data_IF_785478581347
#
_entry.id   IF_785478581347
#
_cell.length_a   1.000
_cell.length_b   1.000
_cell.length_c   1.000
_cell.angle_alpha   90.00
_cell.angle_beta   90.00
_cell.angle_gamma   90.00
#
_symmetry.space_group_name_H-M   'P 1'
#
loop_
_entity.id
_entity.type
_entity.pdbx_description
1 polymer ?
#
# COMPACT_ATOMS: atom_id res chain seq x y z
N UNK A 1 -32.00 19.04 15.52
CA UNK A 1 -32.49 17.52 15.31
C UNK A 1 -31.75 17.11 14.73
N UNK A 2 -31.43 16.13 15.14
CA UNK A 2 -30.26 15.29 14.96
C UNK A 2 -30.32 13.63 13.68
N UNK A 3 -30.70 14.34 12.36
CA UNK A 3 -30.51 13.43 11.20
C UNK A 3 -29.62 11.85 11.86
N UNK A 4 -30.53 11.07 12.54
CA UNK A 4 -30.31 9.30 12.31
C UNK A 4 -30.47 8.65 11.09
N UNK A 5 -29.57 9.01 9.86
CA UNK A 5 -29.71 7.95 8.87
C UNK A 5 -28.82 6.62 9.31
N UNK A 6 -30.13 5.76 9.82
CA UNK A 6 -29.96 4.04 10.05
C UNK A 6 -30.51 3.52 8.73
N UNK A 7 -29.22 3.25 8.59
CA UNK A 7 -28.93 2.16 7.41
C UNK A 7 -30.19 1.68 6.43
N UNK A 8 -30.34 2.16 5.43
CA UNK A 8 -31.19 1.79 4.23
C UNK A 8 -29.76 1.12 3.29
N UNK A 9 -30.16 -0.14 3.06
CA UNK A 9 -29.64 -1.21 2.38
C UNK A 9 -29.34 -1.16 0.88
N UNK A 10 -27.76 -0.58 1.34
CA UNK A 10 -27.25 -1.07 -0.09
C UNK A 10 -25.60 -2.24 0.37
N UNK A 11 -25.89 -3.05 0.96
CA UNK A 11 -24.47 -4.00 1.01
C UNK A 11 -24.16 -3.75 -0.75
N UNK A 12 -22.58 -2.92 -0.77
CA UNK A 12 -21.92 -3.41 -1.67
C UNK A 12 -21.13 -4.18 -1.29
N UNK A 13 -21.15 -5.54 -1.55
CA UNK A 13 -20.08 -6.98 -1.73
C UNK A 13 -18.86 -6.04 -1.55
N UNK A 14 -18.03 -6.48 -0.81
CA UNK A 14 -16.53 -5.38 -0.29
C UNK A 14 -15.80 -5.94 -1.68
N UNK A 15 -15.71 -5.53 -2.98
CA UNK A 15 -15.05 -5.69 -4.34
C UNK A 15 -13.63 -6.53 -3.98
N UNK A 16 -13.68 -7.31 -4.24
CA UNK A 16 -11.83 -7.92 -3.95
C UNK A 16 -10.81 -7.08 -4.41
N UNK A 17 -11.15 -5.58 -5.15
CA UNK A 17 -10.42 -4.88 -5.53
C UNK A 17 -10.41 -3.84 -4.35
N UNK A 18 -11.48 -3.33 -3.56
CA UNK A 18 -11.51 -2.68 -2.78
C UNK A 18 -10.26 -2.83 -1.32
N UNK A 19 -11.03 -4.41 -1.35
CA UNK A 19 -10.27 -4.98 0.05
C UNK A 19 -8.27 -5.48 -0.33
N UNK A 20 -8.10 -5.39 -1.38
CA UNK A 20 -6.82 -4.96 -2.09
C UNK A 20 -5.85 -4.08 -2.09
N UNK A 21 -6.41 -2.99 -2.17
CA UNK A 21 -6.34 -1.84 -2.46
C UNK A 21 -5.84 -1.42 -0.75
N UNK A 22 -6.90 -1.26 0.40
CA UNK A 22 -6.58 -1.36 1.68
C UNK A 22 -5.88 -1.78 2.35
N UNK A 23 -5.08 -3.67 1.83
CA UNK A 23 -4.40 -4.23 2.14
C UNK A 23 -2.80 -3.08 1.92
N UNK A 24 -3.17 -2.97 0.89
CA UNK A 24 -1.95 -2.66 0.07
C UNK A 24 -1.25 -0.87 0.70
N UNK A 25 -2.15 0.00 0.94
CA UNK A 25 -2.16 1.09 1.64
C UNK A 25 -1.69 0.54 2.73
N UNK A 26 -2.34 0.07 3.77
CA UNK A 26 -1.69 -0.54 5.16
C UNK A 26 -0.23 -0.67 5.24
N UNK A 27 -0.29 -1.99 4.47
CA UNK A 27 1.33 -2.45 4.26
C UNK A 27 2.16 -1.26 3.51
N UNK A 28 1.61 -0.29 2.73
CA UNK A 28 2.69 0.68 2.19
C UNK A 28 2.72 1.56 4.10
N UNK A 29 1.78 2.21 4.08
CA UNK A 29 2.27 3.35 5.58
C UNK A 29 2.74 2.20 6.53
N UNK A 30 2.93 1.27 6.59
CA UNK A 30 3.51 0.71 7.88
C UNK A 30 5.32 0.01 7.33
N UNK A 31 5.48 0.40 6.26
CA UNK A 31 6.95 0.18 5.52
C UNK A 31 7.33 1.62 6.08
N UNK A 32 6.67 2.66 5.50
CA UNK A 32 6.89 3.81 5.49
C UNK A 32 7.50 4.29 7.36
N UNK A 33 6.65 3.78 7.77
CA UNK A 33 6.49 4.60 9.29
C UNK A 33 8.01 3.54 9.89
N UNK A 34 7.78 2.16 9.62
CA UNK A 34 9.52 1.33 10.16
C UNK A 34 11.12 2.10 9.26
N UNK A 35 10.61 2.92 8.42
CA UNK A 35 11.89 3.32 7.65
C UNK A 35 12.10 4.68 8.08
N UNK A 36 11.15 5.46 8.63
CA UNK A 36 10.90 6.93 9.13
C UNK A 36 12.37 7.27 10.37
N UNK A 37 12.81 8.13 9.67
CA UNK A 37 14.00 8.14 10.81
C UNK A 37 13.45 9.34 12.33
N UNK A 38 13.24 8.48 12.94
CA UNK A 38 13.21 9.58 14.28
C UNK A 38 14.47 9.89 15.34
N UNK A 39 14.12 11.46 15.83
CA UNK A 39 15.36 11.71 16.59
C UNK A 39 15.56 11.05 17.83
N UNK A 40 15.01 10.23 18.48
CA UNK A 40 15.18 9.30 19.65
C UNK A 40 15.57 7.56 19.07
N UNK A 41 16.28 7.63 17.90
CA UNK A 41 16.93 6.54 17.38
C UNK A 41 18.37 6.04 17.31
N UNK A 42 18.84 5.20 17.90
CA UNK A 42 19.98 5.07 18.22
C UNK A 42 20.82 5.30 17.08
N UNK A 43 22.05 5.84 17.39
CA UNK A 43 22.59 6.32 15.34
C UNK A 43 23.12 4.73 14.48
N UNK A 44 22.91 3.60 15.29
CA UNK A 44 23.17 2.94 14.46
C UNK A 44 21.94 2.10 13.77
N UNK A 45 20.75 2.76 14.65
CA UNK A 45 19.14 2.41 14.02
C UNK A 45 19.00 3.22 12.32
N UNK A 46 19.36 4.45 12.46
CA UNK A 46 19.63 5.18 11.25
C UNK A 46 20.20 5.12 10.38
N UNK A 47 21.40 3.90 10.23
CA UNK A 47 22.30 3.45 9.36
C UNK A 47 21.04 2.33 8.78
N UNK A 48 20.70 1.06 8.95
CA UNK A 48 19.88 0.21 8.70
C UNK A 48 18.66 0.65 8.19
N UNK A 49 17.95 1.84 9.02
CA UNK A 49 16.61 2.13 8.03
C UNK A 49 17.09 3.34 6.46
N UNK A 50 17.88 3.77 6.55
CA UNK A 50 18.75 4.12 5.31
C UNK A 50 18.41 2.82 4.17
N UNK A 51 19.39 1.86 4.31
CA UNK A 51 19.77 0.72 3.58
C UNK A 51 18.00 0.20 2.99
N UNK A 52 17.18 0.29 4.36
CA UNK A 52 16.19 -0.72 4.36
C UNK A 52 14.77 0.61 3.19
N UNK A 53 15.17 1.50 3.53
CA UNK A 53 14.25 2.89 2.58
C UNK A 53 14.81 2.29 1.30
N UNK A 54 16.44 2.43 0.89
CA UNK A 54 16.64 2.44 -0.66
C UNK A 54 16.46 1.01 -1.11
N UNK A 55 16.82 -0.24 -0.36
CA UNK A 55 16.10 -1.40 -1.05
C UNK A 55 14.64 -1.50 -1.57
N UNK A 56 14.13 -0.53 -0.40
CA UNK A 56 12.48 -0.33 -1.00
C UNK A 56 12.12 0.60 -2.45
N UNK A 57 12.90 1.53 -2.00
CA UNK A 57 12.86 2.07 -3.29
C UNK A 57 13.49 1.33 -4.62
N UNK A 58 14.13 0.69 -4.90
CA UNK A 58 15.02 -0.18 -5.99
C UNK A 58 14.01 -1.37 -5.93
N UNK A 59 13.33 -2.14 -5.31
CA UNK A 59 12.42 -2.91 -5.36
C UNK A 59 10.88 -2.04 -6.35
N UNK A 60 10.19 -0.63 -5.62
CA UNK A 60 8.69 -0.65 -5.98
C UNK A 60 10.15 -0.27 -7.51
N UNK A 61 10.79 0.07 -8.06
CA UNK A 61 11.57 0.55 -9.13
C UNK A 61 11.49 -0.78 -10.23
N UNK A 62 12.14 -1.50 -9.32
CA UNK A 62 12.46 -3.21 -10.66
C UNK A 62 10.61 -3.60 -10.52
N UNK A 63 9.96 -3.43 -9.52
CA UNK A 63 8.74 -4.14 -9.54
C UNK A 63 7.87 -3.14 -10.93
N UNK A 64 8.14 -1.61 -10.74
CA UNK A 64 7.12 -1.14 -11.71
C UNK A 64 6.59 -1.61 -12.91
N UNK A 65 7.74 -1.78 -14.15
CA UNK A 65 7.11 -2.34 -15.67
C UNK A 65 6.88 -4.12 -15.28
N UNK A 66 7.12 -4.67 -14.47
CA UNK A 66 5.82 -6.12 -14.20
C UNK A 66 4.54 -5.66 -13.98
N UNK A 67 4.19 -4.68 -12.82
CA UNK A 67 3.01 -4.12 -12.26
C UNK A 67 2.55 -3.88 -13.80
N UNK A 68 2.81 -2.57 -14.52
CA UNK A 68 1.90 -2.66 -16.05
C UNK A 68 1.86 -3.21 -16.81
N UNK A 69 3.13 -4.72 -17.02
CA UNK A 69 2.87 -5.15 -18.03
C UNK A 69 1.61 -6.79 -17.38
N UNK A 70 1.56 -6.51 -15.98
CA UNK A 70 0.74 -7.73 -15.50
C UNK A 70 -0.29 -7.06 -15.89
N UNK A 71 -0.68 -5.78 -15.62
CA UNK A 71 -2.26 -4.82 -15.97
C UNK A 71 -2.29 -5.11 -16.93
N UNK A 72 -1.54 -5.21 -18.20
CA UNK A 72 -1.90 -5.34 -19.55
C UNK A 72 -2.44 -6.55 -20.07
N UNK A 73 -1.51 -7.58 -19.47
CA UNK A 73 -2.38 -9.21 -19.94
C UNK A 73 -3.27 -9.21 -19.43
N UNK A 74 -3.54 -9.02 -18.04
CA UNK A 74 -4.77 -8.94 -16.86
C UNK A 74 -6.09 -8.89 -18.04
N UNK A 75 -6.29 -6.88 -18.49
CA UNK A 75 -6.80 -7.00 -19.84
C UNK A 75 -6.80 -7.65 -20.59
N UNK A 76 -5.71 -7.57 -21.45
CA UNK A 76 -5.78 -8.28 -22.94
C UNK A 76 -6.17 -9.78 -22.55
N UNK A 77 -6.50 -10.52 -21.38
CA UNK A 77 -6.66 -11.51 -21.00
C UNK A 77 -8.46 -11.76 -20.79
N UNK A 78 -9.03 -10.38 -20.74
CA UNK A 78 -10.87 -10.40 -20.36
C UNK A 78 -11.07 -10.11 -21.76
N UNK A 79 -10.64 -9.55 -22.52
CA UNK A 79 -11.02 -9.55 -24.00
C UNK A 79 -10.98 -10.68 -24.78
#
# INVERSE_FOLDING_TARGET
MKVRLNETNGAEEPQPAAKMLDWTGRLYQSFLRYVELRDDDPIWMMGYKLIFRFVGIVFMLILSPFVVLGLLFAFAAVF
#
